data_IF_152978080602
#
_entry.id   IF_152978080602
#
_cell.length_a   1.000
_cell.length_b   1.000
_cell.length_c   1.000
_cell.angle_alpha   90.00
_cell.angle_beta   90.00
_cell.angle_gamma   90.00
#
_symmetry.space_group_name_H-M   'P 1'
#
loop_
_entity.id
_entity.type
_entity.pdbx_description
1 polymer ?
#
# COMPACT_ATOMS: atom_id res chain seq x y z
N UNK A 1 -25.86 7.77 14.78
CA UNK A 1 -24.82 7.91 13.38
C UNK A 1 -25.70 7.92 12.09
N UNK A 2 -26.29 8.65 11.06
CA UNK A 2 -27.04 8.85 10.41
C UNK A 2 -26.04 7.90 9.70
N UNK A 3 -26.35 6.55 8.82
CA UNK A 3 -25.51 6.07 7.62
C UNK A 3 -25.92 6.74 6.36
N UNK A 4 -24.66 7.14 6.09
CA UNK A 4 -24.68 7.62 4.75
C UNK A 4 -25.38 6.77 3.28
N UNK A 5 -25.96 7.36 2.66
CA UNK A 5 -26.70 6.49 1.81
C UNK A 5 -25.23 6.25 0.73
N UNK A 6 -25.32 5.24 0.32
CA UNK A 6 -24.24 4.52 -0.64
C UNK A 6 -24.34 5.31 -2.09
N UNK A 7 -23.98 5.34 -2.36
CA UNK A 7 -23.54 6.06 -4.35
C UNK A 7 -24.02 5.92 -5.16
N UNK A 8 -24.19 3.96 -5.38
CA UNK A 8 -24.25 3.08 -5.88
C UNK A 8 -25.53 1.87 -5.31
N UNK A 9 -26.70 2.22 -5.55
CA UNK A 9 -27.47 0.97 -5.40
C UNK A 9 -27.61 -0.21 -5.98
N UNK A 10 -28.57 -1.17 -5.48
CA UNK A 10 -28.66 -2.10 -5.88
C UNK A 10 -28.91 -3.23 -7.38
N UNK A 11 -29.28 -2.33 -8.02
CA UNK A 11 -29.31 -2.18 -9.79
C UNK A 11 -27.55 -1.67 -10.30
N UNK A 12 -26.90 -1.12 -9.35
CA UNK A 12 -25.52 -0.81 -9.85
C UNK A 12 -25.84 0.66 -10.81
N UNK A 13 -27.19 1.37 -10.54
CA UNK A 13 -26.86 2.72 -11.01
C UNK A 13 -25.51 3.80 -9.82
N UNK A 14 -25.47 4.64 -10.72
CA UNK A 14 -24.27 5.55 -10.12
C UNK A 14 -24.92 7.02 -9.95
N UNK A 15 -25.29 7.46 -8.54
CA UNK A 15 -25.89 9.10 -8.33
C UNK A 15 -24.82 9.67 -8.37
N UNK A 16 -24.64 11.36 -8.74
CA UNK A 16 -23.94 12.47 -8.97
C UNK A 16 -23.21 12.77 -7.40
N UNK A 17 -22.37 12.68 -7.59
CA UNK A 17 -21.36 13.40 -6.51
C UNK A 17 -21.52 14.72 -6.25
N UNK A 18 -22.42 14.49 -4.85
CA UNK A 18 -22.63 16.06 -4.14
C UNK A 18 -21.91 16.56 -3.45
N UNK A 19 -22.23 17.98 -3.14
CA UNK A 19 -21.51 18.79 -1.75
C UNK A 19 -20.96 17.39 -0.73
N UNK A 20 -22.00 17.00 -0.12
CA UNK A 20 -21.43 15.91 0.76
C UNK A 20 -20.42 15.14 0.90
N UNK A 21 -19.80 14.61 -0.42
CA UNK A 21 -19.17 14.04 -1.23
C UNK A 21 -17.89 14.46 -1.50
N UNK A 22 -18.06 15.37 -1.77
CA UNK A 22 -16.51 15.96 -1.51
C UNK A 22 -16.16 16.93 -0.38
N UNK A 23 -16.82 16.97 0.46
CA UNK A 23 -16.68 18.05 1.95
C UNK A 23 -15.89 16.67 2.71
N UNK A 24 -16.11 15.42 2.52
CA UNK A 24 -15.93 14.26 2.73
C UNK A 24 -14.90 13.25 2.61
N UNK A 25 -14.45 13.58 0.90
CA UNK A 25 -13.38 13.41 0.12
C UNK A 25 -11.90 13.27 0.44
N UNK A 26 -11.78 12.15 1.02
CA UNK A 26 -10.46 12.28 1.53
C UNK A 26 -9.46 11.68 0.30
N UNK A 27 -8.47 12.54 -0.07
CA UNK A 27 -7.15 12.62 -1.20
C UNK A 27 -6.55 11.38 -0.89
N UNK A 28 -6.14 10.76 -2.13
CA UNK A 28 -4.95 9.43 -1.76
C UNK A 28 -5.56 8.02 -2.03
N UNK A 29 -4.66 7.39 -2.34
CA UNK A 29 -5.32 5.62 -2.33
C UNK A 29 -5.54 5.51 -0.99
N UNK A 30 -6.56 4.86 -0.67
CA UNK A 30 -6.95 3.89 0.63
C UNK A 30 -5.70 3.45 1.15
N UNK A 31 -4.98 3.28 2.66
CA UNK A 31 -3.81 2.81 2.89
C UNK A 31 -4.27 0.83 2.96
N UNK A 32 -2.69 0.62 2.73
CA UNK A 32 -2.98 -0.74 1.95
C UNK A 32 -3.64 -1.43 3.46
N UNK A 33 -4.08 -2.35 3.56
CA UNK A 33 -4.36 -3.72 4.86
C UNK A 33 -2.90 -3.72 5.55
N UNK A 34 -3.06 -3.76 6.87
CA UNK A 34 -2.30 -3.55 7.49
C UNK A 34 -1.05 -5.01 7.75
N UNK A 35 -1.61 -5.78 7.04
CA UNK A 35 -1.68 -7.34 6.86
C UNK A 35 -0.24 -7.44 5.63
N UNK A 36 -0.55 -6.37 4.58
CA UNK A 36 0.05 -6.16 3.77
C UNK A 36 1.24 -4.49 3.74
N UNK A 37 0.86 -4.36 5.06
CA UNK A 37 2.04 -3.40 5.09
C UNK A 37 3.48 -3.71 4.84
N UNK A 38 4.22 -3.41 4.49
CA UNK A 38 5.82 -3.77 5.02
C UNK A 38 6.13 -3.00 6.21
N UNK A 39 7.08 -3.59 7.24
CA UNK A 39 7.60 -3.50 8.33
C UNK A 39 8.63 -2.60 8.17
N UNK A 40 9.39 -2.23 9.34
CA UNK A 40 10.69 -1.45 9.17
C UNK A 40 11.12 -2.25 9.65
N UNK A 41 12.14 -2.62 9.63
CA UNK A 41 12.99 -3.47 10.39
C UNK A 41 15.00 -3.14 10.37
N UNK A 42 15.38 -3.46 11.45
CA UNK A 42 16.88 -2.49 11.41
C UNK A 42 17.63 -3.96 11.14
N UNK A 43 18.17 -3.81 10.48
CA UNK A 43 19.56 -5.04 9.75
C UNK A 43 20.91 -4.60 9.66
N UNK A 44 21.72 -5.28 10.38
CA UNK A 44 23.05 -4.64 9.79
C UNK A 44 23.54 -5.62 8.63
N UNK A 45 24.32 -5.33 7.15
CA UNK A 45 24.50 -5.95 6.46
C UNK A 45 25.77 -5.12 5.81
N UNK A 46 26.54 -6.11 5.69
CA UNK A 46 28.14 -6.25 4.95
C UNK A 46 28.38 -4.83 4.19
N UNK A 47 28.94 -4.02 4.03
CA UNK A 47 29.22 -3.04 3.03
C UNK A 47 28.96 -3.53 1.43
N UNK A 48 29.72 -4.61 1.32
CA UNK A 48 29.56 -5.35 -0.10
C UNK A 48 28.43 -5.65 -0.57
N UNK A 49 27.07 -6.38 0.31
CA UNK A 49 25.48 -6.71 0.33
C UNK A 49 24.76 -4.85 -0.46
N UNK A 50 25.64 -4.03 0.83
CA UNK A 50 24.72 -3.06 0.64
C UNK A 50 25.04 -2.10 -0.90
N UNK A 51 26.30 -2.39 -1.35
CA UNK A 51 26.53 -1.98 -2.28
C UNK A 51 25.96 -2.37 -4.16
N UNK A 52 25.84 -3.68 -3.61
CA UNK A 52 24.87 -4.74 -4.58
C UNK A 52 23.34 -4.60 -4.67
N UNK A 53 22.70 -4.14 -3.37
CA UNK A 53 21.34 -3.98 -3.97
C UNK A 53 21.50 -2.69 -4.56
N UNK A 54 22.30 -1.45 -3.91
CA UNK A 54 21.97 -0.28 -4.40
C UNK A 54 22.30 -0.56 -5.95
N UNK A 55 23.27 -0.86 -6.48
CA UNK A 55 23.41 -0.96 -7.76
C UNK A 55 22.38 -1.77 -8.42
N UNK A 56 21.04 -2.17 -7.82
CA UNK A 56 20.10 -3.61 -8.90
C UNK A 56 18.68 -2.14 -8.14
N UNK A 57 19.11 -0.87 -7.78
CA UNK A 57 17.33 -0.10 -7.74
C UNK A 57 17.40 0.09 -6.29
N UNK A 58 16.31 -0.28 -6.00
CA UNK A 58 14.82 -0.01 -4.61
C UNK A 58 15.39 -0.96 -3.85
N UNK A 59 16.39 -0.79 -3.23
CA UNK A 59 17.31 -1.55 -2.15
C UNK A 59 16.32 -2.59 -1.34
N UNK A 60 14.84 -1.95 -0.60
CA UNK A 60 13.85 -2.53 0.21
C UNK A 60 13.53 -3.46 -1.02
N UNK A 61 12.64 -2.81 -2.14
CA UNK A 61 12.47 -4.03 -2.80
C UNK A 61 12.97 -5.21 -2.91
N UNK A 62 14.48 -5.16 -3.68
CA UNK A 62 15.53 -6.26 -4.36
C UNK A 62 15.54 -6.82 -2.61
N UNK A 63 15.77 -6.33 -1.76
CA UNK A 63 15.92 -7.36 -0.45
C UNK A 63 14.87 -8.38 -0.21
N UNK A 64 13.72 -7.65 -0.20
CA UNK A 64 12.32 -8.43 -0.09
C UNK A 64 12.50 -9.34 -0.86
N UNK A 65 12.72 -9.29 -1.56
CA UNK A 65 12.43 -10.23 -2.80
C UNK A 65 13.35 -11.04 -2.55
N UNK A 66 14.74 -11.33 -2.82
CA UNK A 66 15.72 -12.24 -2.49
C UNK A 66 15.68 -12.44 -1.04
N UNK A 67 14.78 -11.91 0.47
CA UNK A 67 14.56 -12.88 1.58
C UNK A 67 13.25 -14.08 1.34
N UNK A 68 12.46 -13.38 0.69
CA UNK A 68 11.25 -13.82 0.18
C UNK A 68 11.61 -15.69 -0.73
N UNK A 69 12.45 -15.70 -1.96
CA UNK A 69 12.91 -16.77 -2.17
C UNK A 69 14.05 -17.26 -2.01
N UNK A 70 14.38 -16.83 -0.76
CA UNK A 70 15.16 -17.41 -0.46
C UNK A 70 14.48 -18.30 0.92
N UNK A 71 13.44 -17.89 1.14
CA UNK A 71 12.48 -18.39 2.57
C UNK A 71 11.45 -19.13 1.45
N UNK A 72 11.10 -18.93 0.44
CA UNK A 72 10.04 -19.93 0.24
C UNK A 72 8.97 -19.19 0.04
N UNK A 73 8.76 -17.46 -0.09
CA UNK A 73 7.56 -16.88 0.57
C UNK A 73 6.62 -16.41 -1.06
#
# INVERSE_FOLDING_TARGET
MNKVKPYIDSEGEVRELDEPFFTNAKRGRPPLPEAERKRRVNLMLSPAVIEALKARGAMSAEADKILREAMGL
#
